data_IF_522391233167
#
_entry.id   IF_522391233167
#
_cell.length_a   1.000
_cell.length_b   1.000
_cell.length_c   1.000
_cell.angle_alpha   90.00
_cell.angle_beta   90.00
_cell.angle_gamma   90.00
#
_symmetry.space_group_name_H-M   'P 1'
#
loop_
_entity.id
_entity.type
_entity.pdbx_description
1 polymer ?
#
# COMPACT_ATOMS: atom_id res chain seq x y z
N UNK A 1 -16.90 17.47 -25.98
CA UNK A 1 -16.24 16.42 -24.79
C UNK A 1 -16.05 15.31 -25.54
N UNK A 2 -14.63 14.44 -26.16
CA UNK A 2 -14.25 13.60 -26.30
C UNK A 2 -14.11 12.20 -25.10
N UNK A 3 -15.43 11.80 -25.43
CA UNK A 3 -15.39 10.69 -24.48
C UNK A 3 -14.59 9.24 -25.33
N UNK A 4 -13.43 9.48 -24.57
CA UNK A 4 -12.23 8.26 -25.06
C UNK A 4 -13.22 6.99 -24.60
N UNK A 5 -13.64 5.88 -24.80
CA UNK A 5 -14.26 4.77 -23.76
C UNK A 5 -13.24 3.71 -23.44
N UNK A 6 -13.50 3.77 -22.27
CA UNK A 6 -12.34 2.91 -21.26
C UNK A 6 -12.78 1.90 -21.77
N UNK A 7 -11.69 1.35 -22.52
CA UNK A 7 -11.14 -0.26 -22.76
C UNK A 7 -10.72 -0.76 -21.69
N UNK A 8 -11.05 -1.61 -21.17
CA UNK A 8 -10.40 -2.71 -20.40
C UNK A 8 -9.90 -3.92 -21.20
N UNK A 9 -8.39 -3.70 -21.08
CA UNK A 9 -7.59 -5.34 -21.95
C UNK A 9 -8.72 -6.65 -21.74
N UNK A 10 -9.02 -7.37 -22.37
CA UNK A 10 -9.69 -8.75 -22.18
C UNK A 10 -8.32 -9.73 -21.39
N UNK A 11 -7.29 -9.46 -21.25
CA UNK A 11 -6.41 -10.07 -20.53
C UNK A 11 -5.30 -9.15 -19.93
N UNK A 12 -4.35 -10.22 -18.98
CA UNK A 12 -3.39 -9.28 -18.22
C UNK A 12 -2.16 -8.86 -19.13
N UNK A 13 -2.13 -7.24 -19.29
CA UNK A 13 -0.49 -7.52 -20.56
C UNK A 13 0.31 -7.06 -19.21
N UNK A 14 1.33 -8.32 -18.56
CA UNK A 14 2.47 -8.15 -18.54
C UNK A 14 3.46 -7.36 -19.25
N UNK A 15 3.41 -6.23 -19.55
CA UNK A 15 5.50 -6.16 -20.00
C UNK A 15 6.80 -6.83 -19.71
N UNK A 16 7.17 -7.24 -20.04
CA UNK A 16 8.37 -7.94 -19.29
C UNK A 16 9.46 -7.24 -20.01
N UNK A 17 10.50 -6.65 -19.04
CA UNK A 17 12.26 -5.64 -19.60
C UNK A 17 13.13 -6.92 -19.27
N UNK A 18 13.80 -8.12 -19.39
CA UNK A 18 14.88 -7.79 -19.36
C UNK A 18 16.33 -7.05 -19.39
N UNK A 19 16.97 -5.80 -18.47
CA UNK A 19 17.92 -5.33 -18.92
C UNK A 19 18.89 -5.58 -18.45
N UNK A 20 20.01 -4.82 -18.80
CA UNK A 20 21.65 -5.05 -18.48
C UNK A 20 21.62 -5.39 -17.24
N UNK A 21 20.93 -4.90 -15.87
CA UNK A 21 21.29 -5.11 -14.80
C UNK A 21 20.54 -6.59 -14.46
N UNK A 22 19.95 -7.36 -15.05
CA UNK A 22 19.78 -8.86 -14.40
C UNK A 22 18.09 -8.88 -13.82
N UNK A 23 17.41 -7.65 -13.29
CA UNK A 23 16.18 -7.67 -12.73
C UNK A 23 15.06 -7.47 -13.84
N UNK A 24 14.40 -8.71 -13.24
CA UNK A 24 13.07 -8.17 -13.46
C UNK A 24 11.66 -7.11 -13.31
N UNK A 25 11.11 -6.82 -14.27
CA UNK A 25 10.52 -5.54 -14.04
C UNK A 25 8.99 -5.83 -14.25
N UNK A 26 8.18 -5.49 -13.53
CA UNK A 26 6.68 -5.63 -13.69
C UNK A 26 6.13 -3.88 -13.83
N UNK A 27 5.15 -3.44 -14.74
CA UNK A 27 4.27 -2.44 -15.16
C UNK A 27 2.93 -2.47 -14.45
N UNK A 28 2.30 -1.42 -13.64
CA UNK A 28 1.12 -1.63 -13.12
C UNK A 28 0.67 0.05 -12.88
N UNK A 29 -0.08 0.18 -13.09
CA UNK A 29 -0.76 2.25 -13.64
C UNK A 29 -1.51 2.25 -12.37
N UNK A 30 -1.21 3.20 -11.57
CA UNK A 30 -2.52 4.03 -10.75
C UNK A 30 -3.21 2.89 -10.05
N UNK A 31 -4.67 2.85 -10.21
CA UNK A 31 -5.97 2.28 -9.50
C UNK A 31 -4.85 0.84 -9.34
N UNK A 32 -4.41 0.02 -10.56
CA UNK A 32 -4.05 -1.25 -10.59
C UNK A 32 -3.88 -1.74 -9.26
N UNK A 33 -3.11 -0.81 -8.49
CA UNK A 33 -2.43 -1.04 -7.05
C UNK A 33 -3.52 -2.13 -6.38
N UNK A 34 -4.17 -1.65 -5.98
CA UNK A 34 -5.62 -1.89 -5.27
C UNK A 34 -6.10 -2.78 -5.44
N UNK A 35 -5.64 -3.59 -6.28
CA UNK A 35 -6.77 -4.91 -7.08
C UNK A 35 -5.48 -5.97 -7.43
N UNK A 36 -6.20 -7.15 -6.86
CA UNK A 36 -5.35 -8.66 -7.40
C UNK A 36 -4.57 -8.43 -9.03
N UNK A 37 -5.00 -8.34 -10.15
CA UNK A 37 -5.19 -8.31 -11.52
C UNK A 37 -4.15 -6.75 -11.72
N UNK A 38 -3.25 -6.48 -11.97
CA UNK A 38 -1.90 -7.42 -12.32
C UNK A 38 -1.28 -7.34 -10.34
N UNK A 39 -1.36 -6.71 -9.91
CA UNK A 39 -0.11 -6.19 -8.88
C UNK A 39 0.20 -7.05 -8.35
N UNK A 40 -1.05 -8.16 -7.52
CA UNK A 40 -0.61 -9.56 -6.65
C UNK A 40 0.04 -10.79 -7.10
N UNK A 41 -0.36 -10.61 -9.21
CA UNK A 41 0.03 -11.81 -10.03
C UNK A 41 1.82 -11.70 -10.23
N UNK A 42 1.77 -10.29 -10.52
CA UNK A 42 3.44 -10.13 -10.76
C UNK A 42 4.38 -10.30 -9.69
N UNK A 43 3.67 -10.14 -8.11
CA UNK A 43 4.46 -10.50 -7.09
C UNK A 43 4.49 -11.70 -6.84
N UNK A 44 3.39 -12.40 -7.34
CA UNK A 44 3.43 -14.27 -6.81
C UNK A 44 4.34 -15.01 -8.18
N UNK A 45 4.19 -13.74 -9.66
CA UNK A 45 5.32 -14.31 -10.35
C UNK A 45 6.80 -14.15 -10.26
N UNK A 46 7.22 -13.54 -8.88
CA UNK A 46 8.51 -13.34 -8.86
C UNK A 46 9.22 -11.84 -9.59
N UNK A 47 8.43 -11.32 -9.85
CA UNK A 47 8.45 -10.00 -10.12
C UNK A 47 8.62 -8.63 -8.57
N UNK A 48 9.94 -8.51 -8.44
CA UNK A 48 10.34 -7.62 -7.05
C UNK A 48 10.59 -6.00 -7.31
N UNK A 49 10.84 -5.68 -8.51
CA UNK A 49 10.95 -4.18 -9.31
C UNK A 49 9.42 -3.94 -9.79
N UNK A 50 9.23 -3.12 -9.65
CA UNK A 50 7.51 -2.69 -10.25
C UNK A 50 8.10 -0.58 -10.95
N UNK A 51 7.55 -0.55 -12.11
CA UNK A 51 7.40 0.51 -12.34
C UNK A 51 5.94 0.85 -12.72
N UNK A 52 5.99 2.30 -11.75
CA UNK A 52 4.28 2.65 -10.91
C UNK A 52 3.96 3.94 -11.66
N UNK A 53 3.75 4.47 -12.83
CA UNK A 53 3.59 5.48 -13.08
C UNK A 53 1.93 5.52 -12.93
N UNK A 54 1.43 7.09 -12.87
CA UNK A 54 0.33 7.13 -11.17
C UNK A 54 0.36 8.91 -11.50
N UNK A 55 -1.40 9.14 -10.96
CA UNK A 55 -2.15 10.55 -10.86
C UNK A 55 -3.11 9.91 -10.29
N UNK A 56 -2.19 9.89 -8.70
CA UNK A 56 -3.22 9.85 -7.86
C UNK A 56 -3.80 10.84 -6.76
N UNK A 57 -4.89 10.53 -6.86
CA UNK A 57 -5.35 11.85 -5.94
C UNK A 57 -5.11 11.78 -4.31
N UNK A 58 -4.61 12.08 -3.46
CA UNK A 58 -4.28 11.72 -2.20
C UNK A 58 -5.90 11.84 -1.25
N UNK A 59 -6.46 11.05 -0.51
CA UNK A 59 -7.11 10.62 0.20
C UNK A 59 -6.34 10.22 1.74
N UNK A 60 -6.93 11.39 2.66
CA UNK A 60 -6.38 10.82 3.94
C UNK A 60 -7.71 10.25 4.66
N UNK A 61 -7.37 9.51 5.59
CA UNK A 61 -6.37 8.85 6.03
C UNK A 61 -5.28 7.59 5.81
N UNK A 62 -5.62 7.13 4.79
CA UNK A 62 -4.93 5.60 4.67
C UNK A 62 -4.81 5.50 2.57
N UNK A 63 -5.27 6.85 2.11
CA UNK A 63 -4.68 6.24 0.88
C UNK A 63 -4.12 7.59 0.59
N UNK A 64 -3.12 8.17 1.05
CA UNK A 64 -2.01 8.87 0.90
C UNK A 64 -1.34 8.26 0.03
N UNK A 65 -0.66 9.07 -0.85
CA UNK A 65 0.52 8.16 -2.57
C UNK A 65 1.12 7.41 -1.46
N UNK A 66 2.07 8.46 -0.51
CA UNK A 66 3.47 7.82 -0.02
C UNK A 66 3.34 6.63 0.82
N UNK A 67 1.87 7.35 1.75
CA UNK A 67 1.69 6.14 2.98
C UNK A 67 1.67 4.82 2.08
N UNK A 68 0.47 4.87 1.23
CA UNK A 68 0.50 3.66 0.43
C UNK A 68 1.31 2.79 -0.49
N UNK A 69 1.46 3.34 -1.22
CA UNK A 69 2.66 2.99 -1.86
C UNK A 69 4.25 2.67 -1.53
N UNK A 70 4.45 3.30 -0.24
CA UNK A 70 5.51 2.48 0.35
C UNK A 70 5.12 1.47 1.65
N UNK A 71 4.04 1.60 2.06
CA UNK A 71 3.14 0.37 2.38
C UNK A 71 3.20 -0.96 2.08
N UNK A 72 2.77 -0.60 0.52
CA UNK A 72 2.83 -1.78 -0.28
C UNK A 72 4.17 -2.81 -0.51
N UNK A 73 5.08 -1.65 -0.73
CA UNK A 73 6.94 -1.86 -1.05
C UNK A 73 7.23 -2.52 0.16
N UNK A 74 7.04 -2.18 0.81
CA UNK A 74 7.16 -3.00 2.34
C UNK A 74 6.64 -4.31 2.51
N UNK A 75 5.17 -4.63 2.56
CA UNK A 75 4.36 -5.51 2.95
C UNK A 75 4.46 -6.66 1.70
N UNK A 76 4.56 -6.39 0.20
CA UNK A 76 5.34 -7.40 -0.47
C UNK A 76 6.47 -7.46 -0.68
N UNK A 77 7.08 -7.34 0.20
CA UNK A 77 8.83 -7.27 -0.19
C UNK A 77 9.34 -6.80 -2.11
N UNK A 78 8.93 -5.59 -2.02
CA UNK A 78 8.77 -5.68 -3.82
C UNK A 78 9.50 -3.95 -3.51
N UNK A 79 11.03 -3.40 -4.57
CA UNK A 79 10.87 -1.99 -4.81
C UNK A 79 9.84 -1.52 -5.86
N UNK A 80 9.18 -0.44 -5.35
CA UNK A 80 8.41 0.18 -6.27
C UNK A 80 8.84 1.61 -6.33
N UNK A 81 8.64 2.21 -7.92
CA UNK A 81 9.39 3.38 -8.65
C UNK A 81 7.66 3.95 -8.79
N UNK A 82 7.42 4.99 -7.81
CA UNK A 82 6.08 5.42 -8.11
C UNK A 82 6.60 7.43 -8.88
N UNK A 83 6.31 7.48 -9.88
CA UNK A 83 6.27 8.93 -10.23
C UNK A 83 4.71 9.06 -10.42
N UNK A 84 4.34 9.82 -9.72
CA UNK A 84 2.80 10.75 -9.35
C UNK A 84 3.23 12.21 -10.48
N UNK A 85 1.91 12.66 -10.87
CA UNK A 85 1.44 13.81 -11.39
C UNK A 85 1.41 14.72 -10.26
N UNK A 86 2.26 15.67 -10.60
CA UNK A 86 1.98 17.15 -9.64
C UNK A 86 0.96 17.46 -10.75
N UNK A 87 -0.38 17.88 -9.59
CA UNK A 87 -1.16 18.63 -9.70
C UNK A 87 -2.26 19.31 -8.45
N UNK A 88 -1.99 20.34 -8.19
CA UNK A 88 -2.57 20.68 -6.48
C UNK A 88 -4.15 20.62 -6.68
N UNK A 89 -4.90 21.00 -7.52
CA UNK A 89 -5.84 21.34 -7.80
C UNK A 89 -6.91 20.51 -7.91
N UNK A 90 -6.11 19.03 -7.73
CA UNK A 90 -6.66 17.86 -7.65
C UNK A 90 -5.76 17.00 -7.15
N UNK A 91 -5.02 17.38 -5.98
CA UNK A 91 -4.63 16.94 -4.52
C UNK A 91 -3.68 15.59 -4.74
N UNK A 92 -2.78 15.66 -5.86
CA UNK A 92 -2.05 14.88 -6.51
C UNK A 92 -0.65 15.45 -6.86
N UNK A 93 0.15 14.94 -5.46
CA UNK A 93 1.46 14.95 -5.04
C UNK A 93 1.99 13.50 -4.30
N UNK A 94 3.40 13.37 -4.28
CA UNK A 94 3.93 12.30 -3.72
C UNK A 94 4.50 11.46 -5.04
N UNK A 95 5.68 11.34 -5.34
CA UNK A 95 6.66 10.58 -5.75
C UNK A 95 7.59 9.57 -5.16
N UNK A 96 8.25 8.53 -5.37
CA UNK A 96 8.98 7.84 -4.77
C UNK A 96 9.72 6.73 -4.93
N UNK A 97 11.15 6.15 -4.53
CA UNK A 97 11.52 5.02 -4.45
C UNK A 97 11.10 4.67 -3.36
N UNK A 98 10.77 3.37 -3.24
CA UNK A 98 10.49 2.88 -2.10
C UNK A 98 11.11 1.24 -2.56
N UNK A 99 11.75 1.05 -1.40
CA UNK A 99 12.29 -0.11 -1.10
C UNK A 99 11.82 -0.85 0.16
N UNK A 100 11.89 -2.13 0.63
CA UNK A 100 11.45 -2.88 1.59
C UNK A 100 11.74 -1.98 3.08
N UNK A 101 13.03 -1.81 3.12
CA UNK A 101 13.80 -1.37 3.81
C UNK A 101 14.07 -0.15 4.09
N UNK A 102 13.54 1.15 2.70
CA UNK A 102 14.08 2.57 2.69
C UNK A 102 13.10 3.25 1.87
N UNK A 103 13.24 4.39 1.49
CA UNK A 103 12.09 5.58 1.46
C UNK A 103 13.38 6.39 0.83
N UNK A 104 13.16 7.32 -0.62
CA UNK A 104 13.66 8.43 -1.43
C UNK A 104 12.09 8.63 -1.54
N UNK A 105 11.74 10.09 -1.46
CA UNK A 105 10.34 10.15 -1.79
C UNK A 105 10.53 11.73 -1.80
N UNK A 106 9.28 12.49 -2.52
CA UNK A 106 8.84 13.89 -2.34
C UNK A 106 7.60 13.79 -2.74
N UNK A 107 6.99 14.83 -1.50
CA UNK A 107 5.10 14.59 -1.31
C UNK A 107 5.55 16.55 -1.24
N UNK A 108 5.01 17.54 -1.70
CA UNK A 108 4.42 18.62 -1.64
C UNK A 108 3.70 19.21 -0.45
N UNK A 109 4.70 20.57 0.31
CA UNK A 109 3.51 20.80 1.34
C UNK A 109 2.61 21.94 0.58
N UNK A 110 1.88 22.37 1.59
CA UNK A 110 1.22 23.60 1.50
C UNK A 110 2.28 24.88 0.71
N UNK A 111 2.03 25.61 0.33
CA UNK A 111 3.08 26.27 0.09
C UNK A 111 4.04 26.40 -1.23
N UNK A 112 4.39 24.96 -1.49
CA UNK A 112 5.28 24.44 -2.55
C UNK A 112 5.02 24.87 -3.75
N UNK A 113 5.80 25.62 -4.91
CA UNK A 113 5.43 25.62 -6.13
C UNK A 113 4.91 24.36 -6.52
N UNK A 114 3.61 24.29 -8.00
CA UNK A 114 3.36 23.61 -8.20
C UNK A 114 4.57 23.17 -9.42
N UNK A 115 5.41 22.31 -8.59
CA UNK A 115 6.78 21.89 -9.93
C UNK A 115 6.90 20.13 -10.09
N UNK A 116 7.27 20.17 -11.44
CA UNK A 116 8.24 18.73 -10.93
C UNK A 116 9.33 18.30 -10.39
N UNK A 117 9.19 16.90 -9.77
CA UNK A 117 10.65 16.45 -9.36
C UNK A 117 11.12 15.90 -9.77
N UNK A 118 12.48 15.90 -10.03
CA UNK A 118 13.25 14.48 -10.02
C UNK A 118 14.21 13.96 -8.59
N UNK A 119 13.37 12.64 -8.85
CA UNK A 119 14.14 11.86 -7.84
C UNK A 119 15.49 10.64 -8.01
N UNK A 120 16.48 10.08 -7.69
CA UNK A 120 17.63 9.62 -7.72
C UNK A 120 18.33 9.31 -6.44
N UNK A 121 17.92 8.07 -6.70
CA UNK A 121 18.53 6.75 -5.20
C UNK A 121 19.27 5.68 -6.41
N UNK A 122 20.01 4.91 -5.72
CA UNK A 122 20.47 3.60 -5.74
C UNK A 122 19.68 2.76 -5.03
N UNK A 123 19.43 1.64 -6.04
CA UNK A 123 18.58 0.74 -5.55
C UNK A 123 19.23 -0.77 -5.73
N UNK A 124 19.20 -1.37 -4.79
CA UNK A 124 19.34 -2.88 -4.92
C UNK A 124 18.79 -3.65 -5.87
N UNK A 125 18.80 -4.28 -6.48
CA UNK A 125 18.48 -5.92 -7.17
C UNK A 125 17.88 -6.44 -6.55
N UNK A 126 16.38 -6.32 -6.27
CA UNK A 126 15.74 -7.65 -5.60
C UNK A 126 15.89 -9.11 -6.19
N UNK A 127 16.59 -9.93 -5.73
CA UNK A 127 16.31 -11.51 -6.05
C UNK A 127 15.13 -12.10 -6.00
N UNK A 128 15.01 -13.29 -6.78
CA UNK A 128 13.54 -14.24 -6.44
C UNK A 128 13.82 -14.83 -5.09
N UNK A 129 13.54 -14.63 -4.34
CA UNK A 129 13.88 -15.84 -2.87
C UNK A 129 13.11 -17.08 -4.17
N UNK A 130 14.69 -17.61 -3.79
CA UNK A 130 14.47 -19.35 -3.71
C UNK A 130 13.47 -20.29 -3.33
N UNK A 131 12.33 -21.05 -3.85
CA UNK A 131 12.43 -22.14 -2.83
C UNK A 131 11.53 -21.91 -1.49
N UNK A 132 12.08 -21.01 -0.54
CA UNK A 132 11.10 -21.45 0.59
C UNK A 132 9.84 -20.93 0.28
N UNK A 133 8.97 -21.97 0.41
CA UNK A 133 7.72 -21.46 0.75
C UNK A 133 8.04 -21.20 2.35
N UNK A 134 8.54 -19.55 2.58
CA UNK A 134 7.76 -19.08 3.57
C UNK A 134 6.43 -19.04 3.40
N UNK A 135 6.11 -20.17 4.63
CA UNK A 135 4.89 -19.61 5.47
C UNK A 135 4.70 -18.22 5.04
N UNK A 136 3.47 -18.15 4.42
CA UNK A 136 3.14 -16.34 4.60
C UNK A 136 2.83 -16.49 6.10
N UNK A 137 3.63 -16.19 7.11
CA UNK A 137 3.66 -15.93 8.22
C UNK A 137 2.90 -14.18 7.27
N UNK A 138 1.49 -14.12 7.52
CA UNK A 138 0.67 -12.99 7.59
C UNK A 138 1.90 -12.15 8.73
N UNK A 139 1.76 -10.40 8.53
CA UNK A 139 2.61 -10.09 9.28
C UNK A 139 2.35 -10.22 10.72
N UNK A 140 2.47 -11.28 11.56
CA UNK A 140 2.10 -11.24 12.99
C UNK A 140 3.55 -10.63 13.61
N UNK A 141 3.73 -9.25 13.22
CA UNK A 141 4.53 -8.25 14.11
C UNK A 141 3.08 -8.40 15.50
N UNK A 142 3.20 -9.47 16.24
CA UNK A 142 2.79 -9.34 17.48
C UNK A 142 1.33 -9.41 17.57
N UNK A 143 0.59 -10.09 16.43
CA UNK A 143 -0.96 -10.48 17.07
C UNK A 143 -0.80 -11.56 17.23
N UNK A 144 -0.47 -11.83 18.76
CA UNK A 144 -1.32 -13.13 19.25
C UNK A 144 -2.66 -12.70 19.69
N UNK A 145 -3.57 -13.62 18.58
CA UNK A 145 -4.53 -13.68 18.44
C UNK A 145 -5.75 -13.72 17.25
N UNK A 146 -4.89 -14.47 16.33
CA UNK A 146 -5.86 -15.08 15.00
C UNK A 146 -6.97 -15.91 16.04
N UNK A 147 -8.05 -15.42 15.74
CA UNK A 147 -9.54 -15.77 16.20
C UNK A 147 -9.49 -17.64 15.50
N UNK A 148 -8.47 -18.33 15.69
CA UNK A 148 -9.29 -19.74 15.42
C UNK A 148 -9.80 -20.02 16.51
N UNK A 149 -10.75 -21.20 16.70
CA UNK A 149 -11.77 -21.86 17.53
C UNK A 149 -12.95 -20.96 17.83
N UNK A 150 -13.51 -21.73 17.93
CA UNK A 150 -15.40 -21.45 18.51
C UNK A 150 -15.19 -21.08 19.63
N UNK A 151 -14.92 -19.18 20.12
CA UNK A 151 -15.79 -19.21 21.15
C UNK A 151 -15.54 -17.24 21.47
N UNK A 152 -16.20 -16.79 20.58
CA UNK A 152 -16.46 -15.01 20.83
C UNK A 152 -17.66 -15.36 22.17
N UNK A 153 -17.80 -16.03 23.35
CA UNK A 153 -18.42 -16.12 24.54
C UNK A 153 -17.50 -15.93 26.03
N UNK A 154 -16.59 -15.34 25.74
CA UNK A 154 -15.77 -15.28 26.99
C UNK A 154 -16.08 -13.59 27.54
N UNK A 155 -16.58 -13.77 28.64
CA UNK A 155 -16.79 -12.33 29.62
C UNK A 155 -15.17 -11.48 29.68
N UNK A 156 -14.84 -10.30 28.83
CA UNK A 156 -14.39 -9.76 29.94
C UNK A 156 -15.15 -8.35 29.70
N UNK A 157 -15.95 -8.27 30.87
CA UNK A 157 -16.50 -7.33 31.28
C UNK A 157 -15.14 -5.71 31.91
N UNK A 158 -14.72 -5.66 30.89
CA UNK A 158 -14.38 -4.10 31.20
C UNK A 158 -14.31 -3.01 30.69
N UNK A 159 -15.67 -2.47 31.06
CA UNK A 159 -16.79 -1.90 30.70
C UNK A 159 -16.34 -0.26 30.95
N UNK A 160 -14.58 0.09 30.63
CA UNK A 160 -14.26 1.44 31.00
C UNK A 160 -13.56 1.46 29.66
N UNK A 161 -13.82 1.59 28.71
CA UNK A 161 -13.68 2.54 27.16
C UNK A 161 -14.75 1.74 26.54
N UNK A 162 -15.95 3.16 26.36
CA UNK A 162 -17.01 3.13 25.31
C UNK A 162 -16.65 2.89 23.74
N UNK A 163 -16.59 1.58 23.30
CA UNK A 163 -16.58 1.92 21.98
C UNK A 163 -17.53 2.84 21.22
N UNK A 164 -17.00 3.35 19.65
CA UNK A 164 -17.95 4.05 19.16
C UNK A 164 -17.70 3.88 17.97
N UNK A 165 -18.63 3.94 17.14
CA UNK A 165 -18.95 3.98 15.44
C UNK A 165 -18.49 5.14 15.03
N UNK A 166 -17.54 5.09 14.24
CA UNK A 166 -17.54 6.11 13.27
C UNK A 166 -16.91 5.96 11.98
N UNK A 167 -16.65 6.97 10.60
CA UNK A 167 -16.39 6.57 9.59
C UNK A 167 -14.91 7.11 8.88
N UNK A 168 -14.89 5.97 8.31
CA UNK A 168 -13.10 6.64 7.68
C UNK A 168 -13.06 6.26 6.18
N UNK A 169 -12.94 7.31 5.11
CA UNK A 169 -13.52 7.04 3.88
C UNK A 169 -14.38 5.99 3.33
N UNK A 170 -15.77 6.35 4.10
CA UNK A 170 -16.94 5.84 3.79
C UNK A 170 -17.05 4.87 4.42
N UNK A 171 -15.90 3.81 4.98
CA UNK A 171 -16.25 2.36 5.82
C UNK A 171 -16.27 2.49 7.24
N UNK A 172 -17.33 2.27 7.94
CA UNK A 172 -17.39 2.49 9.13
C UNK A 172 -16.47 1.32 9.86
N UNK A 173 -15.92 2.11 10.83
CA UNK A 173 -15.10 1.61 11.59
C UNK A 173 -15.76 1.48 12.86
N UNK A 174 -15.17 0.43 13.92
CA UNK A 174 -15.15 0.82 15.75
C UNK A 174 -14.24 1.25 16.15
N UNK A 175 -14.31 2.28 16.81
CA UNK A 175 -13.09 2.72 17.58
C UNK A 175 -13.30 2.95 19.26
N UNK A 176 -12.25 3.28 19.19
CA UNK A 176 -11.91 3.39 21.01
C UNK A 176 -10.92 4.48 21.52
N UNK A 177 -11.32 5.25 22.33
CA UNK A 177 -10.37 6.81 22.26
C UNK A 177 -9.40 5.92 23.38
N UNK A 178 -8.16 6.73 23.10
CA UNK A 178 -7.00 6.64 23.87
C UNK A 178 -7.23 7.88 24.98
N UNK A 179 -7.64 7.38 25.93
CA UNK A 179 -7.53 8.27 27.18
C UNK A 179 -6.59 8.11 28.58
N UNK A 180 -5.90 7.33 28.05
CA UNK A 180 -4.78 7.61 29.12
C UNK A 180 -3.41 7.75 28.12
N UNK A 181 -2.21 8.34 28.66
CA UNK A 181 -1.20 8.56 27.89
C UNK A 181 -0.03 7.26 27.92
N UNK A 182 -0.32 5.80 28.85
CA UNK A 182 -0.26 4.70 28.15
C UNK A 182 -1.28 3.76 28.63
N UNK A 183 -2.24 2.52 28.14
CA UNK A 183 -2.99 1.86 28.26
C UNK A 183 -2.53 0.73 26.99
N UNK A 184 -3.31 -0.19 27.42
CA UNK A 184 -3.21 -1.42 25.97
C UNK A 184 -4.73 -1.38 25.67
N UNK A 185 -5.23 -1.43 24.29
CA UNK A 185 -6.69 -1.17 24.11
C UNK A 185 -6.62 -2.77 22.85
N UNK A 186 -7.46 -3.22 23.46
CA UNK A 186 -8.17 -4.09 22.02
C UNK A 186 -9.47 -3.85 21.14
N UNK A 187 -9.54 -3.89 20.03
CA UNK A 187 -10.89 -3.16 19.19
C UNK A 187 -11.33 -4.41 18.19
N UNK A 188 -12.28 -5.04 17.96
CA UNK A 188 -13.20 -6.08 17.15
C UNK A 188 -14.42 -5.28 16.13
N UNK A 189 -13.95 -5.68 15.10
CA UNK A 189 -15.20 -5.13 14.17
C UNK A 189 -15.38 -6.67 13.09
N UNK A 190 -16.61 -7.10 13.19
CA UNK A 190 -16.98 -8.01 12.27
C UNK A 190 -16.00 -9.45 13.02
N UNK A 191 -16.25 -10.87 12.32
CA UNK A 191 -15.88 -11.81 12.63
C UNK A 191 -14.29 -12.29 12.08
#
# INVERSE_FOLDING_TARGET
>A
TLRIPLTRPHSLKSLHLTHLFGGRFGLMICFDLLFRDPTVTLVERGVRQLIFPTAWMNALPLLDSIQFQRAFSLGANVTLLAANTRNDGLIMTGSGIFTPFSATYHHAQEGDPEEGKLLVARVPVLEEMPGVVAEVQSPSLMATDHCTTESCADHSTDLTSSSFLSYMMHDPFTFVLLNKMEDNLKVCNGT
#
